data_IF_714965503410
#
_entry.id   IF_714965503410
#
_cell.length_a   1.000
_cell.length_b   1.000
_cell.length_c   1.000
_cell.angle_alpha   90.00
_cell.angle_beta   90.00
_cell.angle_gamma   90.00
#
_symmetry.space_group_name_H-M   'P 1'
#
loop_
_entity.id
_entity.type
_entity.pdbx_description
1 polymer ?
#
# COMPACT_ATOMS: atom_id res chain seq x y z
N UNK A 1 -35.21 -41.85 42.32
CA UNK A 1 -35.24 -43.29 41.92
C UNK A 1 -34.51 -43.74 41.02
N UNK A 2 -33.83 -44.48 40.77
CA UNK A 2 -31.90 -44.53 41.00
C UNK A 2 -31.65 -45.74 40.04
N UNK A 3 -30.15 -45.80 40.26
CA UNK A 3 -29.24 -46.76 39.75
C UNK A 3 -28.18 -46.27 40.35
N UNK A 4 -27.15 -46.76 41.52
CA UNK A 4 -26.56 -47.69 41.73
C UNK A 4 -26.14 -48.99 40.90
N UNK A 5 -24.68 -49.50 41.07
CA UNK A 5 -24.16 -50.17 42.22
C UNK A 5 -22.79 -50.20 41.49
N UNK A 6 -21.57 -49.69 42.62
CA UNK A 6 -20.95 -50.64 43.33
C UNK A 6 -19.79 -52.05 42.55
N UNK A 7 -18.69 -51.73 42.74
CA UNK A 7 -17.84 -52.95 43.72
C UNK A 7 -16.79 -52.41 44.03
N UNK A 8 -16.19 -53.07 45.13
CA UNK A 8 -15.31 -52.57 46.24
C UNK A 8 -14.02 -54.12 46.13
N UNK A 9 -13.02 -53.51 46.47
CA UNK A 9 -11.95 -54.37 47.04
C UNK A 9 -10.66 -54.06 47.01
N UNK A 10 -9.49 -53.74 47.74
CA UNK A 10 -9.10 -53.93 49.33
C UNK A 10 -7.47 -53.09 49.36
N UNK A 11 -7.15 -52.73 50.91
CA UNK A 11 -6.34 -53.03 51.58
C UNK A 11 -5.68 -51.62 51.74
N UNK A 12 -5.38 -50.73 52.66
CA UNK A 12 -4.28 -50.39 53.60
C UNK A 12 -5.09 -49.97 55.33
N UNK A 13 -4.42 -50.48 56.20
CA UNK A 13 -4.88 -50.00 57.75
C UNK A 13 -4.24 -48.58 58.08
N UNK A 14 -5.14 -48.66 58.74
CA UNK A 14 -4.69 -47.39 59.50
C UNK A 14 -4.00 -47.21 60.75
N UNK A 15 -3.69 -46.09 61.36
CA UNK A 15 -5.22 -45.20 62.45
C UNK A 15 -4.40 -43.90 62.67
N UNK A 16 -5.76 -43.15 63.51
CA UNK A 16 -6.82 -43.42 64.08
C UNK A 16 -7.54 -41.84 64.23
N UNK A 17 -8.98 -42.04 64.79
CA UNK A 17 -9.79 -40.86 64.73
C UNK A 17 -9.66 -39.75 65.63
N UNK A 18 -10.63 -38.92 66.01
CA UNK A 18 -11.44 -38.32 66.36
C UNK A 18 -11.03 -36.77 66.82
N UNK A 19 -12.20 -36.06 66.76
CA UNK A 19 -12.59 -34.90 67.52
C UNK A 19 -12.22 -34.82 69.20
N UNK A 20 -11.68 -33.48 69.59
CA UNK A 20 -12.27 -32.91 71.12
C UNK A 20 -11.33 -32.12 71.83
N UNK A 21 -10.80 -31.08 71.82
CA UNK A 21 -10.58 -30.54 72.88
C UNK A 21 -9.25 -30.20 73.52
N UNK A 22 -8.72 -29.50 73.08
CA UNK A 22 -7.35 -28.65 73.95
C UNK A 22 -7.04 -27.37 73.04
N UNK A 23 -7.44 -26.20 73.87
CA UNK A 23 -6.89 -25.05 73.82
C UNK A 23 -5.24 -25.11 73.49
N UNK A 24 -4.77 -24.12 72.48
CA UNK A 24 -3.52 -23.26 72.62
C UNK A 24 -3.29 -22.95 71.50
N UNK A 25 -3.68 -21.64 71.08
CA UNK A 25 -3.05 -20.13 71.06
C UNK A 25 -2.16 -20.50 70.51
N UNK A 26 -1.42 -20.55 69.00
CA UNK A 26 -1.05 -19.80 68.39
C UNK A 26 -1.11 -18.83 67.26
N UNK A 27 -2.29 -17.76 67.67
CA UNK A 27 -2.67 -16.73 66.91
C UNK A 27 -1.40 -15.78 67.22
N UNK A 28 -0.05 -16.00 66.81
CA UNK A 28 0.91 -14.84 66.86
C UNK A 28 0.72 -14.15 65.43
N UNK A 29 0.17 -12.73 65.75
CA UNK A 29 0.54 -11.38 65.32
C UNK A 29 -0.66 -11.04 64.44
N UNK A 30 -1.68 -10.71 64.99
CA UNK A 30 -2.93 -10.15 64.04
C UNK A 30 -2.97 -8.68 64.47
N UNK A 31 -2.44 -7.75 64.83
CA UNK A 31 -2.65 -6.37 65.64
C UNK A 31 -4.26 -6.21 65.50
N UNK A 32 -4.64 -5.59 66.59
CA UNK A 32 -6.03 -5.12 66.61
C UNK A 32 -6.76 -4.27 65.62
N UNK A 33 -7.89 -5.03 65.52
CA UNK A 33 -8.77 -4.07 64.38
C UNK A 33 -9.06 -3.11 63.76
N UNK A 34 -8.42 -2.23 64.61
CA UNK A 34 -8.17 -0.74 64.86
C UNK A 34 -7.11 -0.08 64.07
N UNK A 35 -5.88 -1.06 63.84
CA UNK A 35 -4.75 -0.87 62.87
C UNK A 35 -4.88 -0.84 61.92
N UNK A 36 -5.81 -2.30 61.37
CA UNK A 36 -5.91 -2.59 60.04
C UNK A 36 -6.48 -1.43 58.80
N UNK A 37 -7.09 -0.50 59.81
CA UNK A 37 -8.18 0.33 58.72
C UNK A 37 -6.89 1.40 58.24
N UNK A 38 -6.69 0.93 56.61
CA UNK A 38 -5.86 1.68 55.83
C UNK A 38 -4.47 1.06 55.72
N UNK A 39 -4.29 -0.10 55.99
CA UNK A 39 -3.11 -1.53 55.21
C UNK A 39 -3.71 -1.45 53.35
N UNK A 40 -2.69 -1.54 52.92
CA UNK A 40 -2.69 -1.52 51.24
C UNK A 40 -3.13 -3.26 51.13
N UNK A 41 -3.48 -3.52 50.44
CA UNK A 41 -4.34 -4.77 50.02
C UNK A 41 -2.83 -5.86 49.93
N UNK A 42 -2.54 -6.49 49.97
CA UNK A 42 -1.94 -7.48 49.88
C UNK A 42 -1.91 -8.63 48.65
N UNK A 43 -2.32 -8.02 47.73
CA UNK A 43 -2.16 -8.17 46.24
C UNK A 43 -0.69 -8.38 45.67
N UNK A 44 -0.64 -9.89 44.66
CA UNK A 44 0.96 -9.64 44.06
C UNK A 44 1.24 -7.91 43.22
N UNK A 45 0.32 -7.27 42.61
CA UNK A 45 0.42 -6.14 41.61
C UNK A 45 0.55 -4.90 42.75
N UNK A 46 -0.24 -4.59 44.21
CA UNK A 46 -0.14 -3.62 44.99
C UNK A 46 1.25 -3.64 45.59
N UNK A 47 1.50 -4.69 45.87
CA UNK A 47 3.06 -5.66 46.12
C UNK A 47 4.02 -5.69 45.74
N UNK A 48 4.49 -5.71 44.26
CA UNK A 48 5.13 -5.53 43.47
C UNK A 48 6.21 -6.92 43.33
N UNK A 49 5.23 -7.63 43.93
CA UNK A 49 5.58 -9.33 43.66
C UNK A 49 5.05 -10.34 42.67
N UNK A 50 4.40 -9.35 41.41
CA UNK A 50 4.05 -10.18 40.31
C UNK A 50 5.15 -10.84 39.63
N UNK A 51 4.94 -12.06 39.19
CA UNK A 51 5.73 -13.26 38.34
C UNK A 51 6.59 -12.26 37.14
N UNK A 52 7.31 -12.22 37.03
CA UNK A 52 8.47 -11.30 36.27
C UNK A 52 9.49 -12.06 35.89
N UNK A 53 10.01 -12.03 34.55
CA UNK A 53 11.35 -12.54 34.03
C UNK A 53 11.99 -11.53 34.19
N UNK A 54 13.66 -11.45 34.68
CA UNK A 54 14.29 -10.30 34.58
C UNK A 54 15.47 -11.27 34.06
N UNK A 55 15.52 -11.38 32.23
CA UNK A 55 16.49 -11.55 31.79
C UNK A 55 17.74 -11.04 32.23
N UNK A 56 19.34 -11.54 32.72
CA UNK A 56 20.18 -10.64 32.93
C UNK A 56 20.95 -11.63 31.39
N UNK A 57 21.78 -10.57 30.72
CA UNK A 57 22.26 -10.53 29.78
C UNK A 57 23.98 -11.01 29.89
N UNK A 58 24.18 -12.57 30.27
CA UNK A 58 25.21 -13.41 30.17
C UNK A 58 25.82 -13.16 28.85
N UNK A 59 27.23 -13.23 28.82
CA UNK A 59 28.01 -12.85 27.40
C UNK A 59 28.02 -14.30 26.57
N UNK A 60 27.60 -15.96 27.30
CA UNK A 60 27.42 -16.58 26.34
C UNK A 60 26.21 -16.73 25.77
N UNK A 61 25.36 -16.20 26.27
CA UNK A 61 23.89 -15.95 25.57
C UNK A 61 23.74 -14.60 25.07
N UNK A 62 24.19 -13.90 24.85
CA UNK A 62 25.00 -12.77 24.06
C UNK A 62 25.36 -13.52 22.69
N UNK A 63 26.78 -13.56 22.69
CA UNK A 63 27.53 -14.40 21.85
C UNK A 63 26.29 -15.52 20.75
N UNK A 64 25.87 -16.60 21.22
CA UNK A 64 24.93 -17.39 20.61
C UNK A 64 23.82 -16.71 20.26
N UNK A 65 23.44 -15.82 20.64
CA UNK A 65 22.12 -14.92 20.15
C UNK A 65 22.67 -13.85 18.73
N UNK A 66 23.44 -12.82 18.45
CA UNK A 66 24.44 -12.71 17.93
C UNK A 66 25.02 -13.83 16.73
N UNK A 67 25.52 -15.04 17.18
CA UNK A 67 25.85 -15.63 15.85
C UNK A 67 24.44 -16.36 15.21
N UNK A 68 23.56 -16.73 16.04
CA UNK A 68 22.53 -16.93 15.77
C UNK A 68 21.66 -16.25 14.59
N UNK A 69 21.14 -14.71 14.69
CA UNK A 69 20.82 -13.74 14.26
C UNK A 69 22.18 -13.71 12.69
N UNK A 70 22.91 -13.47 13.13
CA UNK A 70 24.22 -13.40 11.91
C UNK A 70 23.61 -14.91 10.72
N UNK A 71 24.16 -15.73 11.44
CA UNK A 71 23.58 -17.10 10.54
C UNK A 71 22.27 -17.25 9.76
N UNK A 72 20.88 -16.43 10.46
CA UNK A 72 19.52 -16.60 9.22
C UNK A 72 19.60 -15.04 8.50
N UNK A 73 20.06 -13.61 9.20
CA UNK A 73 19.96 -13.07 8.80
C UNK A 73 21.12 -12.85 6.70
N UNK A 74 22.48 -13.44 6.80
CA UNK A 74 23.14 -13.44 5.90
C UNK A 74 22.79 -14.37 4.80
N UNK A 75 21.97 -15.38 4.99
CA UNK A 75 21.60 -16.19 4.06
C UNK A 75 20.18 -15.73 3.26
N UNK A 76 19.52 -15.14 4.38
CA UNK A 76 18.53 -14.35 4.09
C UNK A 76 18.32 -12.96 2.77
N UNK A 77 19.45 -12.05 3.46
CA UNK A 77 20.00 -11.26 2.57
C UNK A 77 20.44 -11.76 1.16
N UNK A 78 21.08 -13.11 1.06
CA UNK A 78 21.65 -13.49 -0.02
C UNK A 78 20.03 -13.77 -0.89
N UNK A 79 19.39 -14.18 -0.53
CA UNK A 79 18.24 -15.00 -1.14
C UNK A 79 17.47 -13.97 -1.56
N UNK A 80 17.36 -12.74 -0.94
CA UNK A 80 16.63 -11.68 -1.00
C UNK A 80 17.16 -11.01 -2.37
N UNK A 81 18.58 -10.85 -2.55
CA UNK A 81 19.09 -10.00 -3.71
C UNK A 81 19.07 -11.19 -4.83
N UNK A 82 19.05 -12.39 -4.64
CA UNK A 82 18.64 -13.04 -5.71
C UNK A 82 17.54 -13.31 -6.55
N UNK A 83 16.50 -13.24 -5.68
CA UNK A 83 15.41 -12.49 -6.11
C UNK A 83 14.87 -11.29 -6.55
N UNK A 84 15.08 -10.34 -6.26
CA UNK A 84 15.56 -9.14 -6.63
C UNK A 84 15.94 -9.18 -8.17
N UNK A 85 17.35 -9.72 -8.40
CA UNK A 85 18.15 -9.92 -9.80
C UNK A 85 17.56 -10.48 -10.89
N UNK A 86 16.16 -11.34 -10.29
CA UNK A 86 16.00 -12.14 -11.13
C UNK A 86 14.07 -11.17 -11.57
N UNK A 87 13.89 -9.88 -11.09
CA UNK A 87 13.26 -8.79 -11.77
C UNK A 87 13.88 -8.50 -13.04
N UNK A 88 13.07 -8.34 -14.01
CA UNK A 88 13.46 -7.48 -15.13
C UNK A 88 12.52 -6.33 -15.09
N UNK A 89 13.45 -5.20 -15.37
CA UNK A 89 12.83 -3.72 -15.36
C UNK A 89 13.40 -3.03 -16.76
N UNK A 90 12.31 -2.71 -17.41
CA UNK A 90 12.43 -2.08 -18.52
C UNK A 90 11.87 -0.82 -18.50
N UNK A 91 12.88 0.06 -18.76
CA UNK A 91 12.24 1.85 -17.92
C UNK A 91 12.85 2.88 -19.04
N UNK A 92 11.96 3.74 -20.00
CA UNK A 92 11.89 4.38 -20.78
C UNK A 92 11.56 6.02 -20.59
N UNK A 93 12.54 7.27 -20.08
CA UNK A 93 11.75 8.62 -20.01
C UNK A 93 11.57 8.78 -21.23
N UNK A 94 10.24 9.42 -21.50
CA UNK A 94 9.56 10.16 -22.48
C UNK A 94 10.02 11.50 -22.78
N UNK A 95 9.04 12.44 -21.59
CA UNK A 95 9.53 13.75 -21.05
C UNK A 95 10.47 14.20 -20.14
N UNK A 96 11.41 14.81 -20.00
CA UNK A 96 12.29 15.19 -19.61
C UNK A 96 12.77 16.80 -19.59
N UNK A 97 11.52 18.01 -20.14
CA UNK A 97 11.42 19.07 -20.68
C UNK A 97 12.90 19.42 -21.54
N UNK A 98 13.86 20.24 -20.95
CA UNK A 98 14.92 20.50 -22.15
C UNK A 98 16.12 19.68 -21.98
N UNK A 99 16.00 18.22 -21.61
CA UNK A 99 17.14 17.61 -21.55
C UNK A 99 16.93 16.54 -23.20
N UNK A 100 18.15 16.38 -23.60
CA UNK A 100 18.24 15.41 -25.18
C UNK A 100 17.92 14.13 -24.53
N UNK A 101 18.10 13.45 -23.42
CA UNK A 101 18.12 12.11 -22.85
C UNK A 101 16.24 11.27 -23.01
N UNK A 102 15.63 12.10 -23.10
CA UNK A 102 14.40 11.47 -23.32
C UNK A 102 13.78 11.11 -24.63
N UNK A 103 13.09 10.43 -24.94
CA UNK A 103 12.45 9.91 -26.32
C UNK A 103 11.91 10.78 -26.94
N UNK A 104 11.20 11.44 -26.34
CA UNK A 104 9.91 12.82 -26.87
C UNK A 104 10.11 14.27 -26.54
N UNK A 105 11.83 14.68 -26.90
CA UNK A 105 11.78 16.15 -26.32
C UNK A 105 11.14 17.21 -26.57
N UNK A 106 10.90 16.79 -27.61
CA UNK A 106 10.65 18.29 -28.44
C UNK A 106 8.29 18.33 -28.10
N UNK A 107 8.05 17.41 -27.45
CA UNK A 107 6.61 17.90 -27.23
C UNK A 107 6.15 18.26 -25.94
N UNK A 108 7.11 17.62 -25.23
CA UNK A 108 6.83 18.21 -23.52
C UNK A 108 7.08 20.00 -23.16
N UNK A 109 7.16 20.58 -24.04
CA UNK A 109 7.33 22.12 -24.26
C UNK A 109 5.79 22.55 -23.99
N UNK A 110 5.12 22.66 -24.78
CA UNK A 110 3.52 22.75 -24.64
C UNK A 110 2.88 22.10 -24.38
N UNK A 111 1.06 22.82 -24.42
CA UNK A 111 0.23 21.93 -23.71
C UNK A 111 -0.44 21.17 -25.86
N UNK A 112 0.43 20.26 -26.07
CA UNK A 112 -0.10 19.82 -27.30
C UNK A 112 -0.63 18.62 -27.25
N UNK A 113 -1.95 18.78 -27.13
CA UNK A 113 -3.09 17.59 -26.85
C UNK A 113 -3.02 16.47 -27.64
N UNK A 114 -2.44 16.60 -29.60
CA UNK A 114 -2.47 15.71 -30.22
C UNK A 114 -0.96 15.36 -30.75
N UNK A 115 0.37 15.52 -30.20
CA UNK A 115 1.33 15.14 -30.16
C UNK A 115 1.28 13.68 -29.82
N UNK A 116 1.22 13.16 -30.65
CA UNK A 116 1.73 11.20 -30.13
C UNK A 116 3.04 10.90 -30.27
N UNK A 117 3.71 9.97 -29.21
CA UNK A 117 4.80 9.90 -29.29
C UNK A 117 5.28 8.30 -29.36
N UNK A 118 5.82 7.65 -29.75
CA UNK A 118 6.22 6.28 -29.64
C UNK A 118 7.40 5.89 -28.70
N UNK A 119 7.10 4.71 -27.92
CA UNK A 119 8.03 4.07 -26.90
C UNK A 119 8.48 2.78 -27.38
N UNK A 120 9.77 2.58 -27.61
CA UNK A 120 9.98 1.38 -27.75
C UNK A 120 10.76 0.42 -27.05
N UNK A 121 9.86 -0.74 -26.57
CA UNK A 121 11.11 -1.55 -25.54
C UNK A 121 11.41 -2.76 -25.87
N UNK A 122 12.65 -3.36 -25.86
CA UNK A 122 12.99 -4.26 -26.33
C UNK A 122 13.10 -5.53 -25.12
N UNK A 123 12.63 -6.48 -26.01
CA UNK A 123 12.37 -7.61 -24.50
C UNK A 123 13.92 -8.13 -24.08
N UNK A 124 14.76 -8.25 -23.47
CA UNK A 124 15.72 -8.70 -23.08
C UNK A 124 15.75 -10.58 -22.80
N UNK A 125 14.89 -10.45 -21.65
CA UNK A 125 14.89 -11.77 -20.98
C UNK A 125 13.56 -12.00 -20.96
N UNK A 126 12.96 -13.28 -20.84
CA UNK A 126 11.74 -13.88 -20.45
C UNK A 126 10.90 -12.91 -19.25
N UNK A 127 9.69 -12.20 -19.37
CA UNK A 127 8.90 -11.72 -18.77
C UNK A 127 8.07 -12.63 -18.25
N UNK A 128 7.78 -13.26 -16.89
CA UNK A 128 6.77 -14.25 -16.39
C UNK A 128 5.46 -12.83 -16.06
N UNK A 129 4.31 -13.20 -16.02
CA UNK A 129 2.92 -12.73 -15.49
C UNK A 129 3.15 -12.24 -14.44
N UNK A 130 2.60 -11.34 -13.68
CA UNK A 130 1.69 -10.54 -14.49
C UNK A 130 3.10 -9.58 -14.98
N UNK A 131 3.22 -9.37 -15.98
CA UNK A 131 3.83 -7.78 -16.12
C UNK A 131 3.02 -6.64 -16.04
N UNK A 132 3.61 -5.69 -15.47
CA UNK A 132 3.24 -4.68 -14.56
C UNK A 132 3.75 -3.95 -15.68
N UNK A 133 2.74 -2.29 -15.93
CA UNK A 133 3.30 -1.12 -16.89
C UNK A 133 2.62 -0.06 -15.55
N UNK A 134 4.05 0.42 -15.62
CA UNK A 134 4.01 1.70 -14.73
C UNK A 134 4.27 3.00 -15.01
N UNK A 135 3.54 3.95 -14.72
CA UNK A 135 4.30 5.10 -15.57
C UNK A 135 4.95 5.74 -13.77
N UNK A 136 5.84 6.71 -14.41
CA UNK A 136 6.66 7.46 -13.31
C UNK A 136 6.84 9.08 -13.51
N UNK A 137 6.85 9.45 -12.30
CA UNK A 137 6.66 10.93 -12.43
C UNK A 137 7.57 11.30 -11.22
N UNK A 138 8.82 12.34 -11.57
CA UNK A 138 9.86 12.89 -10.86
C UNK A 138 9.52 14.22 -10.16
N UNK A 139 10.28 14.48 -8.92
CA UNK A 139 9.92 16.11 -8.62
C UNK A 139 8.37 16.70 -8.65
N UNK A 140 7.49 15.42 -8.33
CA UNK A 140 5.79 16.01 -8.04
C UNK A 140 5.72 15.54 -6.65
N UNK A 141 5.60 16.28 -5.74
CA UNK A 141 5.20 16.19 -4.13
C UNK A 141 3.80 15.96 -3.55
N UNK A 142 3.27 15.19 -3.85
CA UNK A 142 2.23 14.99 -3.64
C UNK A 142 1.74 14.63 -2.02
N UNK A 143 3.08 14.50 -1.18
CA UNK A 143 3.34 14.32 0.22
C UNK A 143 3.58 16.06 1.11
N UNK A 144 2.70 16.49 -0.01
CA UNK A 144 2.87 18.47 0.59
C UNK A 144 1.51 18.39 1.37
N UNK A 145 1.40 18.84 2.89
CA UNK A 145 0.54 18.86 3.60
C UNK A 145 -0.91 19.60 3.14
N UNK A 146 -0.81 20.88 2.44
CA UNK A 146 -1.83 21.50 1.71
C UNK A 146 -2.42 20.05 0.11
N UNK A 147 -1.42 19.47 -0.52
CA UNK A 147 -1.94 18.93 -1.54
C UNK A 147 -2.74 17.42 -0.80
N UNK A 148 -2.27 16.89 0.11
CA UNK A 148 -2.86 15.65 0.84
C UNK A 148 -4.10 16.07 1.49
N UNK A 149 -4.29 17.20 2.03
CA UNK A 149 -5.40 17.27 2.79
C UNK A 149 -6.69 18.35 1.41
N UNK A 150 -6.20 18.88 0.23
CA UNK A 150 -6.66 19.36 -0.36
C UNK A 150 -7.80 18.46 -1.32
N UNK A 151 -8.69 17.77 -1.11
CA UNK A 151 -9.72 17.12 -1.23
C UNK A 151 -11.36 17.43 -0.47
N UNK A 152 -12.14 16.66 -1.16
CA UNK A 152 -13.57 16.20 -0.51
C UNK A 152 -13.85 14.87 -0.50
N UNK A 153 -13.95 14.03 0.91
CA UNK A 153 -13.96 12.87 0.88
C UNK A 153 -15.64 12.33 0.20
N UNK A 154 -16.52 12.97 0.74
CA UNK A 154 -18.06 13.12 0.54
C UNK A 154 -18.69 13.13 -0.86
N UNK A 155 -17.64 13.97 -2.00
CA UNK A 155 -17.92 13.86 -3.12
C UNK A 155 -17.21 12.50 -3.93
N UNK A 156 -15.93 12.54 -3.70
CA UNK A 156 -15.52 10.83 -3.67
C UNK A 156 -16.69 9.61 -3.54
N UNK A 157 -17.44 9.57 -2.22
CA UNK A 157 -18.34 8.81 -2.24
C UNK A 157 -19.38 8.82 -2.70
N UNK A 158 -19.69 9.91 -3.59
CA UNK A 158 -21.24 9.86 -3.80
C UNK A 158 -22.10 10.78 -2.93
N UNK A 159 -21.84 11.29 -2.54
CA UNK A 159 -22.46 12.18 -1.82
C UNK A 159 -22.38 13.85 -1.89
N UNK A 160 -23.61 13.68 -2.86
CA UNK A 160 -24.31 15.39 -3.28
C UNK A 160 -24.63 16.31 -2.79
N UNK A 161 -25.17 16.00 -2.04
CA UNK A 161 -26.67 16.91 -0.82
C UNK A 161 -25.73 17.38 0.33
N UNK A 162 -24.71 18.92 0.30
CA UNK A 162 -24.28 19.69 0.82
C UNK A 162 -23.44 19.07 1.74
N UNK A 163 -21.61 19.64 1.06
CA UNK A 163 -21.30 19.93 1.59
C UNK A 163 -21.13 20.74 2.50
N UNK A 164 -20.49 20.26 4.55
CA UNK A 164 -20.99 21.04 4.98
C UNK A 164 -19.16 22.31 4.32
N UNK A 165 -19.93 23.58 5.16
CA UNK A 165 -18.83 24.79 5.13
C UNK A 165 -17.37 24.32 5.26
N UNK A 166 -17.07 23.63 6.21
CA UNK A 166 -15.87 22.99 6.21
C UNK A 166 -15.50 22.06 5.03
N UNK A 167 -16.01 21.46 4.64
CA UNK A 167 -15.60 20.57 3.09
C UNK A 167 -15.18 20.96 2.20
N UNK A 168 -16.14 22.58 1.75
CA UNK A 168 -15.88 23.25 0.84
C UNK A 168 -13.99 24.24 0.96
N UNK A 169 -14.09 24.26 2.60
CA UNK A 169 -12.43 24.90 2.70
C UNK A 169 -11.59 24.03 2.53
N UNK A 170 -11.55 22.39 3.07
CA UNK A 170 -10.57 21.65 2.31
C UNK A 170 -10.29 21.62 1.01
N UNK A 171 -11.21 21.75 -0.09
CA UNK A 171 -11.52 21.53 -1.35
C UNK A 171 -10.32 22.88 -1.90
N UNK A 172 -9.80 23.80 -1.06
CA UNK A 172 -9.17 25.40 -1.57
C UNK A 172 -7.55 24.80 -1.88
N UNK A 173 -7.35 25.16 -3.31
CA UNK A 173 -7.83 26.37 -3.91
C UNK A 173 -8.89 25.91 -5.11
N UNK A 174 -8.72 24.56 -5.48
CA UNK A 174 -10.05 24.38 -6.36
C UNK A 174 -10.99 23.98 -6.49
N UNK A 175 -11.86 24.57 -5.62
CA UNK A 175 -13.29 24.19 -5.50
C UNK A 175 -13.89 24.69 -6.62
N UNK A 176 -13.86 25.82 -6.95
CA UNK A 176 -14.94 26.50 -8.28
C UNK A 176 -14.19 27.57 -9.46
N UNK A 177 -14.69 27.09 -10.33
CA UNK A 177 -13.63 27.48 -11.64
C UNK A 177 -14.78 28.43 -12.38
N UNK A 178 -14.42 29.70 -12.35
CA UNK A 178 -14.94 30.12 -13.46
C UNK A 178 -16.86 30.75 -12.65
N UNK A 179 -16.76 30.47 -11.53
CA UNK A 179 -18.20 30.41 -11.26
C UNK A 179 -18.85 28.71 -10.59
N UNK A 180 -18.33 28.12 -11.74
CA UNK A 180 -18.96 26.30 -11.73
C UNK A 180 -18.21 25.77 -10.69
N UNK A 181 -19.01 25.36 -9.89
CA UNK A 181 -18.48 24.08 -9.06
C UNK A 181 -17.33 23.32 -9.81
N UNK A 182 -16.78 22.10 -9.06
CA UNK A 182 -15.41 21.36 -9.28
C UNK A 182 -16.40 20.38 -8.69
N UNK A 183 -16.42 18.90 -9.45
CA UNK A 183 -16.46 17.56 -8.84
C UNK A 183 -15.65 16.34 -9.49
N UNK A 184 -15.29 15.74 -8.70
CA UNK A 184 -14.11 16.30 -7.26
C UNK A 184 -13.47 17.18 -7.11
N UNK A 185 -13.74 18.62 -6.15
CA UNK A 185 -13.03 19.47 -5.55
C UNK A 185 -11.69 18.88 -5.09
N UNK A 186 -10.84 20.36 -4.82
CA UNK A 186 -9.18 19.64 -4.49
C UNK A 186 -8.02 19.86 -5.65
N UNK A 187 -6.36 20.21 -5.17
CA UNK A 187 -5.45 19.74 -6.06
C UNK A 187 -5.16 18.52 -6.19
N UNK A 188 -5.36 17.56 -5.43
CA UNK A 188 -5.21 16.07 -5.95
C UNK A 188 -5.99 15.62 -7.22
N UNK A 189 -7.22 15.83 -7.56
CA UNK A 189 -8.33 15.18 -8.44
C UNK A 189 -7.66 16.43 -9.88
N UNK A 190 -7.46 17.54 -9.50
CA UNK A 190 -7.39 18.46 -10.60
C UNK A 190 -5.72 18.67 -10.97
N UNK A 191 -4.89 17.56 -10.42
CA UNK A 191 -3.47 17.39 -10.72
C UNK A 191 -3.18 15.99 -11.30
N UNK A 192 -4.80 14.84 -11.53
CA UNK A 192 -4.79 13.92 -12.21
C UNK A 192 -3.85 13.96 -13.87
N UNK A 193 -3.23 12.80 -13.58
CA UNK A 193 -2.30 12.55 -14.57
C UNK A 193 -2.66 11.89 -15.97
N UNK A 194 -2.96 12.70 -16.67
CA UNK A 194 -3.79 12.83 -17.61
C UNK A 194 -2.85 12.29 -19.50
N UNK A 195 -1.97 11.64 -19.27
CA UNK A 195 -1.56 11.10 -20.58
C UNK A 195 -2.02 9.61 -20.81
N UNK A 196 -1.96 9.48 -21.95
CA UNK A 196 -2.20 7.62 -22.25
C UNK A 196 -1.51 7.03 -23.06
N UNK A 197 -1.39 6.09 -22.77
CA UNK A 197 -0.54 4.97 -23.28
C UNK A 197 -1.02 3.87 -23.45
N UNK A 198 -1.02 3.90 -25.22
CA UNK A 198 -2.12 2.95 -25.61
C UNK A 198 -0.58 1.32 -26.76
N UNK A 199 -1.14 0.51 -26.19
CA UNK A 199 -0.27 -0.45 -26.99
C UNK A 199 -0.18 -0.60 -28.64
N UNK A 200 0.53 -0.01 -29.65
CA UNK A 200 0.58 -0.45 -31.02
C UNK A 200 0.40 -1.61 -31.52
N UNK A 201 2.06 -2.60 -31.03
CA UNK A 201 2.47 -3.27 -31.63
C UNK A 201 2.97 -3.90 -31.02
N UNK A 202 3.09 -5.33 -31.00
CA UNK A 202 3.84 -6.32 -30.52
C UNK A 202 4.28 -6.99 -31.31
N UNK A 203 5.85 -6.55 -32.01
CA UNK A 203 6.05 -7.23 -33.11
C UNK A 203 6.95 -8.51 -32.64
N UNK A 204 6.36 -9.79 -32.89
CA UNK A 204 6.76 -11.24 -32.40
C UNK A 204 6.23 -11.54 -30.99
N UNK A 205 5.31 -11.02 -30.31
CA UNK A 205 4.82 -11.48 -29.25
C UNK A 205 2.66 -11.47 -29.69
N UNK A 206 2.31 -12.46 -29.18
CA UNK A 206 0.92 -13.01 -29.54
C UNK A 206 0.73 -13.72 -28.06
N UNK A 207 -0.28 -14.03 -27.67
CA UNK A 207 -0.99 -14.46 -26.19
C UNK A 207 -0.45 -16.07 -26.76
N UNK A 208 -1.14 -17.18 -25.78
CA UNK A 208 -0.83 -18.60 -25.90
C UNK A 208 -1.43 -18.71 -27.11
N UNK A 209 -2.80 -18.47 -27.89
CA UNK A 209 -3.66 -18.27 -28.51
C UNK A 209 -3.47 -17.91 -30.05
N UNK A 210 -2.50 -17.22 -30.43
CA UNK A 210 -2.32 -16.50 -31.47
C UNK A 210 -2.31 -15.12 -31.74
N UNK A 211 -3.38 -14.63 -30.85
CA UNK A 211 -3.72 -13.11 -31.10
C UNK A 211 -2.73 -11.93 -30.62
N UNK A 212 -3.13 -10.96 -30.86
CA UNK A 212 -2.10 -9.77 -30.35
C UNK A 212 -2.15 -9.55 -28.65
N UNK A 213 -0.80 -9.34 -28.07
CA UNK A 213 -1.07 -9.25 -26.76
C UNK A 213 -1.54 -7.91 -26.48
N UNK A 214 -2.98 -8.21 -25.43
CA UNK A 214 -3.63 -6.98 -24.64
C UNK A 214 -3.01 -6.70 -23.79
N UNK A 215 -2.81 -5.06 -23.12
CA UNK A 215 -2.67 -4.46 -21.77
C UNK A 215 -4.08 -4.14 -21.33
N UNK A 216 -3.96 -4.93 -20.29
CA UNK A 216 -5.26 -4.90 -19.37
C UNK A 216 -5.33 -3.79 -18.32
N UNK A 217 -6.13 -3.02 -18.48
CA UNK A 217 -6.31 -1.37 -17.43
C UNK A 217 -7.12 -1.55 -16.41
N UNK A 218 -7.87 -2.51 -16.35
CA UNK A 218 -8.81 -3.46 -14.82
C UNK A 218 -8.17 -3.91 -14.22
N UNK A 219 -9.09 -3.63 -13.05
CA UNK A 219 -7.77 -4.58 -11.88
C UNK A 219 -6.59 -3.83 -11.03
N UNK A 220 -6.69 -2.57 -11.46
CA UNK A 220 -5.23 -2.00 -11.12
C UNK A 220 -5.43 -1.30 -10.05
N UNK A 221 -6.29 -0.88 -9.54
CA UNK A 221 -6.62 -0.23 -8.60
C UNK A 221 -7.30 -1.13 -7.14
N UNK A 222 -7.20 -0.84 -5.88
CA UNK A 222 -7.47 -1.71 -4.81
C UNK A 222 -8.73 -1.91 -4.78
N UNK A 223 -9.44 -3.07 -4.81
CA UNK A 223 -10.62 -3.71 -4.50
C UNK A 223 -11.58 -2.89 -3.34
N UNK A 224 -10.80 -2.52 -2.56
CA UNK A 224 -11.36 -1.71 -1.17
C UNK A 224 -11.90 0.09 -1.50
N UNK A 225 -10.79 0.36 -2.51
CA UNK A 225 -11.06 1.67 -2.50
C UNK A 225 -12.35 1.94 -3.83
N UNK A 226 -12.28 1.19 -4.68
CA UNK A 226 -13.87 1.37 -5.38
C UNK A 226 -14.90 0.43 -4.96
N UNK A 227 -14.73 0.01 -3.83
CA UNK A 227 -16.52 -0.67 -2.79
C UNK A 227 -16.66 0.65 -1.81
N UNK A 228 -15.63 1.71 -1.40
CA UNK A 228 -15.98 2.08 -0.26
C UNK A 228 -15.09 3.41 -0.28
N UNK A 229 -14.78 4.06 -1.11
CA UNK A 229 -14.21 5.21 -1.46
C UNK A 229 -14.58 6.08 -2.42
N UNK A 230 -14.71 5.14 -3.53
CA UNK A 230 -15.28 5.83 -4.69
C UNK A 230 -16.67 5.54 -5.07
N UNK A 231 -17.28 6.33 -5.19
CA UNK A 231 -18.77 5.85 -6.30
C UNK A 231 -19.58 6.49 -6.62
N UNK A 232 -20.25 6.79 -7.78
CA UNK A 232 -21.27 7.80 -8.98
C UNK A 232 -21.84 8.82 -7.75
N UNK A 233 -21.92 10.01 -8.48
CA UNK A 233 -22.55 10.98 -7.40
C UNK A 233 -23.87 10.27 -7.49
N UNK A 234 -24.81 11.05 -6.11
CA UNK A 234 -26.07 10.53 -6.03
C UNK A 234 -26.92 11.58 -6.71
N UNK A 235 -27.68 10.24 -7.62
CA UNK A 235 -28.88 11.19 -8.65
C UNK A 235 -28.41 11.05 -10.39
N UNK A 236 -26.98 10.13 -10.05
CA UNK A 236 -26.74 9.81 -11.36
C UNK A 236 -27.54 8.79 -11.77
N UNK A 237 -27.78 8.71 -13.31
CA UNK A 237 -28.49 7.49 -14.01
C UNK A 237 -27.94 7.06 -15.12
N UNK A 238 -27.75 5.60 -15.63
CA UNK A 238 -27.23 5.24 -16.95
C UNK A 238 -28.24 4.12 -17.11
N UNK A 239 -28.54 4.36 -18.84
CA UNK A 239 -29.62 3.73 -19.94
C UNK A 239 -28.71 2.66 -20.55
N UNK A 240 -29.20 1.48 -20.78
CA UNK A 240 -28.55 0.87 -22.19
C UNK A 240 -29.11 1.13 -23.48
N UNK A 241 -28.41 1.72 -24.24
CA UNK A 241 -29.11 2.26 -25.55
C UNK A 241 -29.43 1.06 -26.37
N UNK A 242 -30.39 1.40 -27.45
CA UNK A 242 -30.64 -0.30 -27.93
C UNK A 242 -29.71 -0.74 -28.85
N UNK A 243 -29.34 -2.26 -28.84
CA UNK A 243 -28.28 -2.97 -29.66
C UNK A 243 -28.41 -1.87 -30.53
N UNK A 244 -27.17 -1.99 -31.41
CA UNK A 244 -26.89 -1.15 -32.69
C UNK A 244 -27.00 0.42 -33.02
N UNK A 245 -27.32 1.03 -32.02
CA UNK A 245 -27.09 2.34 -31.94
C UNK A 245 -26.03 3.43 -30.93
N UNK A 246 -25.58 3.76 -31.28
CA UNK A 246 -24.54 4.47 -30.12
C UNK A 246 -24.65 5.83 -31.14
N UNK A 247 -26.03 6.36 -31.47
CA UNK A 247 -26.49 7.61 -32.11
C UNK A 247 -26.91 8.35 -30.74
N UNK A 248 -26.88 9.85 -31.06
CA UNK A 248 -27.30 10.64 -30.25
C UNK A 248 -28.74 10.36 -30.18
N UNK A 249 -29.58 10.21 -30.50
CA UNK A 249 -30.77 10.12 -30.73
C UNK A 249 -31.26 9.08 -28.96
N UNK A 250 -30.09 8.35 -28.84
CA UNK A 250 -30.20 7.75 -27.36
C UNK A 250 -30.36 8.85 -26.12
N UNK A 251 -29.87 10.11 -26.14
CA UNK A 251 -29.71 11.17 -25.53
C UNK A 251 -31.00 12.14 -25.18
N UNK A 252 -31.55 12.11 -26.59
CA UNK A 252 -32.59 12.92 -26.74
C UNK A 252 -33.94 13.28 -25.60
N UNK A 253 -34.04 12.30 -24.59
CA UNK A 253 -35.06 11.87 -23.32
C UNK A 253 -34.87 12.86 -22.80
N UNK A 254 -35.98 14.27 -22.22
CA UNK A 254 -36.09 14.98 -21.02
C UNK A 254 -35.52 15.10 -20.08
N UNK A 255 -34.65 13.83 -19.92
CA UNK A 255 -34.18 13.75 -18.26
C UNK A 255 -32.31 13.02 -18.28
N UNK A 256 -31.83 12.90 -19.56
CA UNK A 256 -30.43 13.27 -19.68
C UNK A 256 -29.42 14.16 -20.16
N UNK A 257 -28.19 13.95 -19.46
CA UNK A 257 -27.37 14.98 -19.46
C UNK A 257 -26.74 15.07 -21.12
N UNK A 258 -26.42 13.83 -21.48
CA UNK A 258 -25.88 13.53 -22.12
C UNK A 258 -25.78 14.18 -23.95
N UNK A 259 -25.12 14.40 -24.47
CA UNK A 259 -24.87 14.94 -26.17
C UNK A 259 -25.01 13.52 -26.74
N UNK A 260 -24.11 12.90 -26.49
CA UNK A 260 -23.99 11.52 -27.44
C UNK A 260 -23.29 10.80 -25.98
N UNK A 261 -23.73 9.31 -26.64
CA UNK A 261 -23.81 8.38 -25.33
C UNK A 261 -22.50 7.74 -25.63
N UNK A 262 -22.01 6.98 -24.40
CA UNK A 262 -20.49 7.31 -23.93
C UNK A 262 -20.17 5.16 -24.16
N UNK A 263 -19.31 4.58 -24.50
CA UNK A 263 -19.30 3.17 -24.77
C UNK A 263 -18.49 2.51 -23.79
N UNK A 264 -19.14 1.66 -22.66
CA UNK A 264 -18.19 1.05 -21.60
C UNK A 264 -17.32 0.55 -22.20
N UNK A 265 -15.74 0.74 -21.10
CA UNK A 265 -15.06 -0.01 -21.99
C UNK A 265 -14.75 -1.87 -21.31
N UNK A 266 -15.65 -1.48 -20.60
CA UNK A 266 -16.00 -3.14 -19.69
C UNK A 266 -16.79 -4.28 -20.86
N UNK A 267 -17.79 -3.80 -21.35
CA UNK A 267 -19.13 -4.69 -21.78
C UNK A 267 -18.74 -4.00 -23.44
N UNK A 268 -18.43 -2.85 -23.72
CA UNK A 268 -18.50 -2.54 -25.44
C UNK A 268 -19.60 -2.06 -25.51
N UNK A 269 -20.70 -1.57 -24.78
CA UNK A 269 -21.76 -1.39 -25.22
C UNK A 269 -22.21 0.27 -24.45
N UNK A 270 -22.94 0.38 -25.94
CA UNK A 270 -23.35 2.03 -25.47
C UNK A 270 -24.61 2.64 -24.52
N UNK A 271 -24.33 3.54 -23.79
CA UNK A 271 -25.19 3.90 -22.67
C UNK A 271 -25.38 5.66 -22.99
N UNK A 272 -26.57 5.87 -22.43
CA UNK A 272 -27.03 7.26 -22.27
C UNK A 272 -27.01 7.54 -20.43
N UNK A 273 -26.60 8.14 -20.49
CA UNK A 273 -26.30 8.66 -19.27
C UNK A 273 -26.72 10.32 -18.83
N UNK A 274 -27.02 9.98 -16.88
CA UNK A 274 -27.65 11.47 -16.62
C UNK A 274 -26.57 11.76 -15.00
N UNK A 275 -25.97 13.16 -14.91
CA UNK A 275 -25.30 13.48 -13.97
C UNK A 275 -26.74 14.59 -13.16
N UNK A 276 -26.39 14.76 -11.49
CA UNK A 276 -27.55 16.32 -11.48
C UNK A 276 -26.65 17.43 -11.67
N UNK A 277 -27.09 18.33 -11.66
CA UNK A 277 -26.88 20.00 -11.05
C UNK A 277 -25.71 20.57 -12.42
N UNK A 278 -25.96 20.06 -13.51
CA UNK A 278 -25.06 19.88 -14.28
C UNK A 278 -24.77 21.36 -14.56
N UNK A 279 -25.75 22.42 -14.35
CA UNK A 279 -25.77 23.73 -15.36
C UNK A 279 -24.59 24.25 -14.00
N UNK A 280 -24.65 23.99 -12.90
CA UNK A 280 -23.90 24.42 -11.84
C UNK A 280 -22.46 24.06 -11.44
N UNK A 281 -22.56 22.20 -11.96
CA UNK A 281 -21.24 21.65 -11.58
C UNK A 281 -20.59 20.83 -12.80
N UNK A 282 -18.81 21.05 -12.88
CA UNK A 282 -18.39 20.37 -13.55
C UNK A 282 -17.77 19.11 -13.07
N UNK A 283 -17.81 18.00 -13.87
CA UNK A 283 -17.54 16.30 -13.48
C UNK A 283 -16.39 16.27 -14.11
N UNK A 284 -15.52 15.72 -13.15
CA UNK A 284 -14.16 15.04 -13.56
C UNK A 284 -13.61 14.41 -15.22
N UNK A 285 -14.79 13.82 -15.65
CA UNK A 285 -15.09 13.11 -16.83
C UNK A 285 -14.80 14.64 -18.18
N UNK A 286 -15.53 15.97 -17.85
CA UNK A 286 -15.75 16.91 -18.79
C UNK A 286 -14.39 17.43 -18.35
N UNK A 287 -13.35 17.28 -17.42
CA UNK A 287 -12.16 17.66 -17.18
C UNK A 287 -11.26 17.14 -17.92
N UNK A 288 -11.18 16.00 -17.89
CA UNK A 288 -10.14 14.66 -18.45
C UNK A 288 -10.64 14.05 -19.23
N UNK A 289 -11.48 14.30 -20.68
CA UNK A 289 -12.09 13.42 -21.39
C UNK A 289 -11.56 11.77 -22.06
N UNK A 290 -10.44 12.29 -22.22
CA UNK A 290 -9.22 11.50 -22.88
C UNK A 290 -9.13 9.89 -22.13
N UNK A 291 -9.35 9.93 -20.55
CA UNK A 291 -9.45 8.68 -19.72
C UNK A 291 -10.25 8.65 -18.70
N UNK A 292 -11.31 9.50 -18.69
CA UNK A 292 -12.09 8.65 -17.75
C UNK A 292 -13.70 9.04 -18.69
N UNK A 293 -14.49 7.67 -18.64
CA UNK A 293 -15.69 7.91 -19.54
C UNK A 293 -16.25 8.36 -18.30
N UNK A 294 -17.56 9.19 -18.98
CA UNK A 294 -18.57 9.73 -18.20
C UNK A 294 -19.44 8.32 -17.84
N UNK A 295 -19.33 7.27 -18.11
CA UNK A 295 -19.84 5.65 -17.09
C UNK A 295 -18.83 5.46 -16.14
N UNK A 296 -18.09 6.14 -16.00
CA UNK A 296 -16.88 5.51 -14.52
C UNK A 296 -16.83 6.96 -13.03
N UNK A 297 -16.77 8.17 -14.34
CA UNK A 297 -16.00 9.44 -12.97
C UNK A 297 -15.00 9.09 -12.17
N UNK A 298 -14.89 9.30 -11.14
CA UNK A 298 -14.49 8.49 -9.86
C UNK A 298 -14.18 7.01 -9.79
N UNK A 299 -14.92 6.98 -10.00
CA UNK A 299 -14.84 4.96 -10.24
C UNK A 299 -13.64 4.27 -11.34
N UNK A 300 -13.41 5.16 -11.96
CA UNK A 300 -12.43 4.99 -13.19
C UNK A 300 -10.92 4.43 -12.00
N UNK A 301 -10.54 3.34 -12.04
CA UNK A 301 -9.31 3.04 -12.26
C UNK A 301 -7.82 3.57 -12.03
N UNK A 302 -7.59 4.43 -12.71
CA UNK A 302 -6.90 5.06 -13.07
C UNK A 302 -6.86 6.65 -12.77
N UNK A 303 -7.85 6.67 -12.26
CA UNK A 303 -8.27 8.04 -11.30
C UNK A 303 -7.81 8.12 -9.28
N UNK A 304 -8.60 6.57 -9.14
CA UNK A 304 -8.20 5.86 -8.03
C UNK A 304 -6.94 5.74 -7.35
N UNK A 305 -5.99 5.08 -8.25
CA UNK A 305 -4.78 5.00 -7.77
C UNK A 305 -3.93 6.09 -8.19
N UNK A 306 -4.06 7.45 -8.97
CA UNK A 306 -4.07 8.24 -8.91
C UNK A 306 -4.10 9.34 -7.22
N UNK A 307 -5.36 8.85 -6.97
CA UNK A 307 -5.94 9.87 -5.48
C UNK A 307 -4.82 9.32 -4.59
N UNK A 308 -4.55 8.09 -4.27
CA UNK A 308 -3.69 7.34 -3.23
C UNK A 308 -2.17 8.91 -3.31
N UNK A 309 -2.31 9.32 -2.16
CA UNK A 309 -0.92 10.08 -2.15
C UNK A 309 0.26 9.21 -2.14
N UNK A 310 1.54 9.55 -2.80
CA UNK A 310 2.54 8.71 -2.81
C UNK A 310 3.57 9.68 -1.48
N UNK A 311 3.94 9.28 -1.24
CA UNK A 311 5.23 9.10 0.12
C UNK A 311 6.37 10.43 -0.39
N UNK A 312 6.88 10.30 -1.69
CA UNK A 312 7.89 10.51 -2.24
C UNK A 312 8.02 11.15 -2.94
N UNK A 313 8.72 12.26 -3.92
CA UNK A 313 8.83 12.97 -5.00
C UNK A 313 8.50 12.31 -6.04
N UNK A 314 9.61 11.40 -6.08
CA UNK A 314 9.99 10.27 -6.97
C UNK A 314 8.72 9.36 -7.22
N UNK A 315 7.77 9.02 -7.73
CA UNK A 315 7.46 7.76 -7.50
C UNK A 315 6.43 7.07 -8.81
N UNK A 316 6.12 5.64 -8.93
CA UNK A 316 5.21 5.29 -9.88
C UNK A 316 3.96 4.91 -9.31
N UNK A 317 3.07 4.60 -10.33
CA UNK A 317 1.78 4.45 -10.51
C UNK A 317 1.44 3.39 -11.51
N UNK A 318 1.04 2.24 -11.01
CA UNK A 318 -0.16 1.46 -12.04
C UNK A 318 -0.68 1.72 -13.10
N UNK A 319 -0.41 1.14 -14.48
CA UNK A 319 -1.46 1.69 -15.69
C UNK A 319 -2.28 0.63 -16.06
N UNK A 320 -0.97 -0.06 -16.56
CA UNK A 320 -1.75 -1.70 -16.46
C UNK A 320 -0.71 -2.89 -16.43
N UNK A 321 -1.48 -3.88 -17.12
CA UNK A 321 -0.59 -5.59 -16.71
C UNK A 321 -0.88 -6.38 -17.90
N UNK A 322 -0.01 -7.07 -17.91
CA UNK A 322 -0.26 -8.00 -19.19
C UNK A 322 -0.08 -9.62 -18.30
N UNK A 323 -1.00 -10.11 -18.19
CA UNK A 323 -1.41 -11.65 -18.22
C UNK A 323 -1.16 -12.57 -18.67
N UNK A 324 -0.77 -12.25 -19.47
CA UNK A 324 0.44 -13.38 -20.67
C UNK A 324 1.64 -13.22 -20.21
N UNK A 325 2.83 -14.63 -20.50
CA UNK A 325 4.19 -14.01 -20.34
C UNK A 325 4.72 -13.30 -21.88
N UNK A 326 6.19 -12.32 -21.39
CA UNK A 326 6.24 -12.04 -22.89
C UNK A 326 7.57 -12.26 -23.15
N UNK A 327 7.85 -12.98 -24.39
CA UNK A 327 9.39 -13.74 -24.41
C UNK A 327 10.53 -12.85 -24.97
N UNK A 328 11.65 -13.38 -24.38
CA UNK A 328 12.42 -12.80 -24.76
C UNK A 328 12.72 -12.35 -26.45
N UNK A 329 12.96 -11.11 -26.86
CA UNK A 329 13.11 -10.61 -28.32
C UNK A 329 11.94 -10.01 -28.46
N UNK A 330 10.93 -9.49 -28.02
CA UNK A 330 9.75 -9.38 -28.34
C UNK A 330 10.20 -7.64 -28.32
N UNK A 331 9.70 -7.13 -29.00
CA UNK A 331 9.18 -5.31 -29.15
C UNK A 331 8.01 -5.00 -29.10
N UNK A 332 7.50 -4.25 -27.89
CA UNK A 332 6.75 -3.53 -27.38
C UNK A 332 6.50 -1.94 -27.98
N UNK A 333 5.77 -1.78 -28.43
CA UNK A 333 5.60 -0.51 -29.02
C UNK A 333 4.26 0.74 -28.36
N UNK A 334 4.32 1.44 -27.28
CA UNK A 334 3.35 2.37 -27.18
C UNK A 334 3.46 3.73 -27.46
N UNK A 335 2.11 3.73 -28.21
CA UNK A 335 1.86 5.36 -28.18
C UNK A 335 1.95 6.23 -26.96
N UNK A 336 2.30 6.99 -26.89
CA UNK A 336 1.94 8.31 -25.65
C UNK A 336 1.51 9.05 -26.11
N UNK A 337 0.58 9.21 -25.55
CA UNK A 337 -0.23 11.16 -25.96
C UNK A 337 0.09 11.52 -24.63
N UNK A 338 0.81 12.98 -25.39
CA UNK A 338 1.64 13.48 -23.96
C UNK A 338 0.53 15.28 -23.29
N UNK A 339 -0.09 14.95 -22.65
CA UNK A 339 -1.00 15.85 -22.08
C UNK A 339 -0.78 16.86 -20.77
N UNK A 340 0.57 15.82 -19.88
CA UNK A 340 0.88 16.32 -18.49
C UNK A 340 1.82 17.18 -18.88
N UNK A 341 2.09 18.46 -18.41
CA UNK A 341 3.72 19.04 -18.76
C UNK A 341 4.06 19.00 -17.51
N UNK A 342 5.44 18.75 -17.25
CA UNK A 342 6.15 18.14 -16.57
C UNK A 342 7.11 19.65 -16.39
N UNK A 343 7.10 20.32 -17.04
CA UNK A 343 8.73 21.55 -16.46
C UNK A 343 8.37 22.71 -15.80
N UNK A 344 7.16 22.95 -15.41
CA UNK A 344 6.62 23.85 -14.26
C UNK A 344 7.35 23.40 -13.13
N UNK A 345 7.62 22.13 -12.97
CA UNK A 345 8.06 21.78 -11.81
C UNK A 345 9.51 20.96 -12.07
N UNK A 346 10.33 21.28 -13.09
CA UNK A 346 11.13 20.13 -13.46
C UNK A 346 11.25 18.90 -13.16
N UNK A 347 10.24 18.09 -13.86
CA UNK A 347 10.28 16.52 -13.30
C UNK A 347 10.23 15.93 -14.73
N UNK A 348 10.65 14.62 -14.83
CA UNK A 348 10.77 14.13 -15.72
C UNK A 348 9.86 13.24 -15.28
N UNK A 349 9.11 12.20 -16.67
CA UNK A 349 8.27 11.03 -17.19
C UNK A 349 8.28 10.39 -17.53
N UNK A 350 8.18 8.83 -17.16
CA UNK A 350 8.93 7.47 -17.38
C UNK A 350 7.79 6.74 -17.94
N UNK A 351 8.07 5.35 -18.53
CA UNK A 351 6.78 4.42 -18.51
C UNK A 351 8.33 2.96 -18.33
N UNK A 352 7.60 2.45 -17.34
CA UNK A 352 8.80 1.36 -16.85
C UNK A 352 7.92 0.17 -16.51
N UNK A 353 8.23 -0.89 -17.37
CA UNK A 353 7.68 -2.27 -17.53
C UNK A 353 8.53 -3.32 -16.18
N UNK A 354 7.42 -4.05 -15.76
CA UNK A 354 8.34 -4.64 -14.74
C UNK A 354 7.63 -5.98 -14.35
N UNK A 355 8.26 -6.87 -14.19
CA UNK A 355 8.44 -8.28 -13.22
C UNK A 355 7.88 -8.24 -11.83
N UNK A 356 6.54 -8.75 -11.02
CA UNK A 356 6.65 -9.00 -9.50
C UNK A 356 7.90 -10.14 -9.14
N UNK A 357 7.96 -10.01 -7.81
CA UNK A 357 8.35 -11.34 -7.10
C UNK A 357 7.19 -10.97 -5.76
N UNK A 358 7.41 -11.82 -5.11
CA UNK A 358 6.55 -12.09 -4.02
C UNK A 358 7.11 -10.84 -2.97
N UNK A 359 8.30 -10.24 -3.29
CA UNK A 359 8.68 -9.36 -2.26
C UNK A 359 8.63 -7.84 -3.26
N UNK A 360 7.94 -7.94 -4.04
CA UNK A 360 7.35 -6.84 -4.86
C UNK A 360 7.95 -6.29 -6.00
N UNK A 361 8.38 -5.28 -6.71
CA UNK A 361 9.52 -4.60 -7.86
C UNK A 361 10.28 -5.05 -7.62
N UNK A 362 11.78 -4.70 -8.44
CA UNK A 362 13.08 -4.54 -8.19
C UNK A 362 13.45 -3.77 -7.27
N UNK A 363 14.23 -3.89 -6.23
CA UNK A 363 14.76 -3.67 -4.83
C UNK A 363 15.90 -4.45 -4.28
N UNK A 364 16.88 -4.15 -4.79
CA UNK A 364 18.12 -4.65 -4.03
C UNK A 364 18.99 -4.57 -2.58
N UNK A 365 18.07 -3.50 -2.32
CA UNK A 365 18.45 -2.63 -0.83
C UNK A 365 18.08 -3.91 0.02
N UNK A 366 17.00 -3.95 0.03
CA UNK A 366 16.82 -5.08 0.77
C UNK A 366 17.45 -6.26 1.43
N UNK A 367 17.87 -6.73 -0.08
CA UNK A 367 19.13 -8.17 0.43
C UNK A 367 20.52 -7.35 0.91
N UNK A 368 20.95 -6.41 0.51
CA UNK A 368 22.48 -5.31 1.15
C UNK A 368 22.25 -5.28 2.38
N UNK A 369 21.32 -4.34 2.86
CA UNK A 369 20.90 -4.37 3.95
C UNK A 369 20.86 -5.46 5.17
N UNK A 370 20.07 -6.52 4.89
CA UNK A 370 19.77 -7.61 5.93
C UNK A 370 21.66 -8.56 5.93
N UNK A 371 22.15 -8.92 4.87
CA UNK A 371 23.30 -9.11 5.08
C UNK A 371 24.42 -8.38 5.40
N UNK A 372 24.57 -7.43 5.51
CA UNK A 372 25.05 -5.96 6.19
C UNK A 372 24.98 -5.82 7.35
N UNK A 373 23.58 -6.14 7.95
CA UNK A 373 23.50 -6.34 9.22
C UNK A 373 23.88 -7.52 9.75
N UNK A 374 23.38 -8.55 9.39
CA UNK A 374 24.16 -9.54 9.44
C UNK A 374 25.76 -9.88 9.94
N UNK A 375 26.90 -9.32 8.92
CA UNK A 375 27.82 -9.45 9.25
C UNK A 375 28.38 -8.47 9.91
N UNK A 376 27.09 -7.37 10.47
CA UNK A 376 27.34 -6.61 11.38
C UNK A 376 27.27 -7.56 13.12
N UNK A 377 26.31 -8.21 13.38
CA UNK A 377 26.02 -9.05 14.34
C UNK A 377 26.77 -10.17 14.07
N UNK A 378 27.90 -10.94 13.46
CA UNK A 378 28.77 -11.57 12.73
C UNK A 378 30.01 -11.01 13.64
N UNK A 379 30.35 -9.77 13.05
CA UNK A 379 31.24 -9.11 13.60
C UNK A 379 31.50 -8.60 15.26
N UNK A 380 30.19 -8.77 15.92
CA UNK A 380 29.86 -8.34 17.12
C UNK A 380 30.03 -9.33 18.13
N UNK A 381 29.32 -10.89 17.19
CA UNK A 381 29.23 -11.88 18.01
C UNK A 381 31.10 -12.75 18.28
N UNK A 382 31.93 -12.56 16.97
CA UNK A 382 33.41 -12.91 17.05
C UNK A 382 34.14 -11.88 18.35
N UNK A 383 33.91 -10.61 17.90
CA UNK A 383 34.78 -10.04 18.71
C UNK A 383 34.20 -10.14 20.20
N UNK A 384 33.02 -10.41 21.08
CA UNK A 384 32.50 -10.79 22.29
C UNK A 384 32.86 -12.40 22.21
N UNK A 385 32.62 -13.11 21.24
CA UNK A 385 33.84 -14.26 21.45
C UNK A 385 35.22 -14.32 22.10
N UNK A 386 36.02 -13.68 21.23
CA UNK A 386 37.19 -13.61 21.27
C UNK A 386 37.81 -13.02 22.75
N UNK A 387 36.57 -11.76 22.95
CA UNK A 387 37.22 -11.00 24.42
C UNK A 387 37.01 -11.64 25.81
N UNK A 388 35.42 -12.66 25.59
CA UNK A 388 35.10 -13.57 26.60
C UNK A 388 36.20 -14.78 26.62
N UNK A 389 37.05 -15.44 25.60
CA UNK A 389 37.86 -16.51 25.60
C UNK A 389 39.23 -15.59 25.96
N UNK A 390 39.77 -14.23 25.85
CA UNK A 390 41.18 -13.44 26.12
C UNK A 390 40.98 -13.42 27.28
N UNK A 391 40.22 -12.62 27.76
CA UNK A 391 39.55 -11.91 29.39
C UNK A 391 38.29 -12.72 29.94
N UNK A 392 37.91 -13.76 30.30
CA UNK A 392 36.57 -13.98 30.96
C UNK A 392 36.54 -13.72 32.45
N UNK A 393 35.67 -12.71 32.49
CA UNK A 393 35.19 -11.81 33.69
C UNK A 393 34.11 -13.00 34.54
N UNK A 394 34.80 -13.25 36.02
CA UNK A 394 33.71 -14.19 36.88
C UNK A 394 32.38 -13.04 36.48
N UNK A 395 31.19 -13.94 36.84
CA UNK A 395 29.96 -13.59 36.77
C UNK A 395 29.81 -13.26 38.06
N UNK A 396 28.97 -12.12 38.75
CA UNK A 396 28.81 -11.75 39.95
C UNK A 396 29.84 -11.56 41.23
N UNK A 397 30.99 -11.20 40.67
CA UNK A 397 32.20 -10.57 41.23
C UNK A 397 31.49 -9.69 42.36
N UNK A 398 32.02 -9.27 43.21
CA UNK A 398 31.48 -8.62 44.68
C UNK A 398 32.50 -7.61 44.31
N UNK A 399 33.86 -8.25 44.27
CA UNK A 399 35.11 -6.73 43.61
C UNK A 399 34.45 -5.43 42.72
N UNK A 400 33.43 -5.78 42.54
CA UNK A 400 33.22 -4.24 41.21
C UNK A 400 31.88 -3.57 42.10
N UNK A 401 31.33 -4.32 43.50
CA UNK A 401 30.22 -3.62 44.66
C UNK A 401 30.97 -2.54 44.60
N UNK A 402 30.54 -1.60 44.81
CA UNK A 402 30.81 -0.38 44.80
C UNK A 402 29.94 -0.37 46.38
N UNK A 403 30.33 -0.52 47.41
CA UNK A 403 29.82 -0.52 48.81
C UNK A 403 30.80 1.37 49.51
N UNK A 404 30.39 1.40 50.17
CA UNK A 404 30.88 3.11 51.10
C UNK A 404 31.56 2.19 52.22
N UNK A 405 32.95 1.92 51.93
CA UNK A 405 33.71 1.80 52.98
C UNK A 405 33.67 2.25 54.51
N UNK A 406 33.53 2.05 55.42
CA UNK A 406 32.93 2.78 56.87
C UNK A 406 34.35 3.48 57.72
#
# INVERSE_FOLDING_TARGET
>A
MPKNNSNIDSNLPGPPSLSGTGNDEEEDDLLPFSEQINRPDDTPIQQQRINAWHPILDPNWVIISYLILAAIMIPFGYYAEGESEKIIELRQVYDAGEDETAACPSIGLNYNANENCTLTFEVTKDMQPPVLVYYELTNFHQNYRKYTTSRDDYQLTGQTSKQTSFDEANCEPINVLGGITINPCGLIANTFFNDKFTLLNTAGAVDELGNDLVMREDGIAWTSDLKHRFKMPGGYKQTLCEADKCDPSCCEDAGYSCTEPAISPKDGLCYAYHYPDQDTTQYLYQTYPSIISPLEHVTNEHFAVWMRVAAAPNFRKLYGYFDEMIPAGTKLEFEVNMNYVVQSFRGTKALTLTTNSMWGTKDPNMGYTMYGIGYCFLGCGVFFALKHWIKPRKIADRKYLHYKEE
#
